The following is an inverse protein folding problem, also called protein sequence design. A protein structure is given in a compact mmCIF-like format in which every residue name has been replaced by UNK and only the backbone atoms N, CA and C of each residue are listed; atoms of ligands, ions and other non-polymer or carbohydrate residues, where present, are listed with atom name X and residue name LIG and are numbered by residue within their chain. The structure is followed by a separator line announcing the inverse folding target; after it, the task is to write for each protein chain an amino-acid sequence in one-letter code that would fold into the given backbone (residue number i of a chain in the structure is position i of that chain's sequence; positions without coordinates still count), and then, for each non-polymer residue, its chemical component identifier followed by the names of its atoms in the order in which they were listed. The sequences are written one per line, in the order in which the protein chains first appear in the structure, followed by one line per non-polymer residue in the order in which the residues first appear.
data_IF_573625320314
#
_entry.id   IF_573625320314
#
_cell.length_a   1.000
_cell.length_b   1.000
_cell.length_c   1.000
_cell.angle_alpha   90.00
_cell.angle_beta   90.00
_cell.angle_gamma   90.00
#
_symmetry.space_group_name_H-M   'P 1'
#
loop_
_entity.id
_entity.type
_entity.pdbx_description
1 polymer ?
#
# COMPACT_ATOMS: atom_id res chain seq x y z
N UNK A 1 4.11 -5.14 -2.12
CA UNK A 1 4.44 -3.58 -1.15
C UNK A 1 5.52 -2.98 -1.12
N UNK A 2 5.60 -1.53 -1.15
CA UNK A 2 7.10 -0.92 -0.64
C UNK A 2 7.07 0.30 -0.40
N UNK A 3 7.67 0.86 0.40
CA UNK A 3 8.61 2.23 0.61
C UNK A 3 9.03 2.89 -0.37
N UNK A 4 8.84 4.58 -1.07
CA UNK A 4 9.59 4.91 -2.26
C UNK A 4 10.76 5.24 -1.51
N UNK A 5 11.26 5.47 -0.15
CA UNK A 5 12.37 6.29 0.18
C UNK A 5 13.11 4.71 1.16
N UNK A 6 12.97 3.05 0.66
CA UNK A 6 13.21 2.29 1.34
C UNK A 6 14.95 1.98 0.81
N UNK A 7 15.54 2.38 1.20
CA UNK A 7 17.06 2.11 1.15
C UNK A 7 17.65 0.91 1.61
N UNK A 8 17.14 0.00 2.08
CA UNK A 8 17.67 -1.38 2.80
C UNK A 8 17.28 -2.00 1.62
N UNK A 9 16.48 -2.22 1.05
CA UNK A 9 15.96 -3.21 -0.14
C UNK A 9 16.30 -2.88 -1.10
N UNK A 10 16.46 -1.09 -1.34
CA UNK A 10 15.98 -0.56 -2.69
C UNK A 10 14.84 -0.45 -3.56
N UNK A 11 14.22 0.50 -3.22
CA UNK A 11 13.18 0.51 -4.03
C UNK A 11 13.08 0.27 -5.68
N UNK A 12 13.76 1.13 -6.09
CA UNK A 12 14.49 0.91 -7.63
C UNK A 12 14.86 -0.45 -7.87
N UNK A 13 16.20 -0.52 -7.37
CA UNK A 13 17.10 -1.69 -7.81
C UNK A 13 16.08 -3.04 -7.28
N UNK A 14 15.24 -2.63 -6.29
CA UNK A 14 15.06 -4.32 -5.29
C UNK A 14 13.85 -4.68 -5.69
N UNK A 15 12.28 -3.87 -5.13
CA UNK A 15 11.26 -4.36 -5.33
C UNK A 15 10.30 -3.80 -6.51
N UNK A 16 11.13 -2.69 -7.12
CA UNK A 16 10.82 -2.35 -8.64
C UNK A 16 11.09 -3.02 -9.66
N UNK A 17 12.73 -3.46 -9.25
CA UNK A 17 12.93 -4.40 -10.32
C UNK A 17 12.58 -5.98 -10.21
N UNK A 18 12.13 -6.17 -9.60
CA UNK A 18 11.27 -7.77 -9.35
C UNK A 18 10.26 -7.10 -10.07
N UNK A 19 9.06 -6.18 -9.48
CA UNK A 19 7.96 -6.10 -10.40
C UNK A 19 8.21 -6.15 -11.62
N UNK A 20 9.29 -5.34 -12.29
CA UNK A 20 9.06 -4.97 -13.79
C UNK A 20 9.87 -6.51 -14.66
N UNK A 21 10.35 -6.90 -13.34
CA UNK A 21 11.01 -8.22 -14.26
C UNK A 21 10.16 -9.96 -14.24
N UNK A 22 8.98 -9.43 -13.57
CA UNK A 22 8.11 -10.38 -12.86
C UNK A 22 7.09 -10.64 -14.78
N UNK A 23 7.50 -10.98 -15.58
CA UNK A 23 6.67 -10.96 -16.95
C UNK A 23 5.90 -11.71 -17.25
N UNK A 24 5.60 -12.76 -16.36
CA UNK A 24 4.97 -13.85 -16.48
C UNK A 24 3.57 -13.73 -15.81
N UNK A 25 3.42 -13.19 -15.10
CA UNK A 25 2.29 -12.95 -14.13
C UNK A 25 1.81 -11.38 -14.12
N UNK A 26 0.23 -11.40 -13.76
CA UNK A 26 -0.14 -10.20 -13.65
C UNK A 26 -0.20 -9.79 -12.15
N UNK A 27 0.51 -8.53 -12.11
CA UNK A 27 1.13 -7.76 -10.70
C UNK A 27 0.95 -6.94 -10.47
N UNK A 28 0.72 -6.22 -9.04
CA UNK A 28 0.36 -4.91 -8.94
C UNK A 28 1.94 -4.79 -8.15
N UNK A 29 1.87 -3.17 -8.14
CA UNK A 29 2.81 -2.18 -7.22
C UNK A 29 2.28 -1.22 -6.38
N UNK A 30 1.96 -1.65 -5.09
CA UNK A 30 1.69 -1.13 -4.15
C UNK A 30 2.46 -0.06 -3.57
N UNK A 31 2.75 1.26 -3.71
CA UNK A 31 3.39 1.98 -2.98
C UNK A 31 3.09 3.14 -2.01
N UNK A 32 4.12 3.04 -0.85
CA UNK A 32 3.81 4.19 -0.33
C UNK A 32 4.79 5.37 -0.60
N UNK A 33 4.48 6.60 -1.21
CA UNK A 33 5.49 7.63 -1.04
C UNK A 33 5.84 7.96 0.02
N UNK A 34 7.17 8.32 -0.15
CA UNK A 34 8.21 8.54 1.21
C UNK A 34 8.59 7.78 2.34
N UNK A 35 7.26 6.37 1.73
CA UNK A 35 7.71 5.65 3.30
C UNK A 35 9.05 4.98 2.71
N UNK A 36 9.60 4.85 4.36
CA UNK A 36 11.03 4.12 4.11
C UNK A 36 10.83 2.02 3.69
N UNK A 37 11.70 1.32 4.64
CA UNK A 37 11.72 -0.11 4.31
C UNK A 37 10.64 -0.57 5.13
N UNK A 38 10.09 0.39 6.48
CA UNK A 38 9.33 -0.33 7.53
C UNK A 38 7.80 0.65 7.34
N UNK A 39 7.97 0.86 6.81
CA UNK A 39 5.97 1.20 6.24
C UNK A 39 5.34 -0.36 5.83
N UNK A 40 3.94 0.16 6.57
CA UNK A 40 3.32 -1.11 7.42
C UNK A 40 3.78 -2.47 7.83
N UNK A 41 4.77 -1.82 8.68
CA UNK A 41 5.23 -2.62 9.26
C UNK A 41 4.40 -3.68 10.60
N UNK A 42 4.36 -4.76 11.16
CA UNK A 42 3.32 -5.02 12.19
C UNK A 42 2.74 -4.38 12.94
N UNK A 43 1.29 -4.39 13.20
CA UNK A 43 0.16 -3.28 14.50
C UNK A 43 -0.43 -4.14 14.72
N UNK A 44 -0.29 -4.43 16.45
CA UNK A 44 0.56 -3.67 16.93
C UNK A 44 2.17 -4.46 17.25
N UNK A 45 3.28 -3.19 17.04
CA UNK A 45 4.65 -3.65 17.21
C UNK A 45 4.70 -4.82 18.89
N UNK A 46 5.63 -6.13 18.84
CA UNK A 46 5.50 -7.22 20.05
C UNK A 46 5.89 -5.88 21.16
N UNK A 47 5.75 -6.29 22.39
CA UNK A 47 6.01 -6.00 23.74
C UNK A 47 7.46 -5.72 23.73
N UNK A 48 8.09 -6.32 24.03
CA UNK A 48 9.53 -5.98 23.50
C UNK A 48 10.39 -5.68 23.12
N UNK A 49 9.25 -4.80 22.00
CA UNK A 49 9.80 -3.59 20.74
C UNK A 49 10.26 -2.56 21.69
N UNK A 50 9.70 -2.53 22.61
CA UNK A 50 9.55 -0.74 23.67
C UNK A 50 10.58 -1.42 24.74
N UNK A 51 11.17 -2.30 25.08
CA UNK A 51 12.41 -2.46 25.70
C UNK A 51 13.63 -2.44 25.20
N UNK A 52 14.93 -1.39 26.05
CA UNK A 52 16.00 -1.16 24.96
C UNK A 52 16.99 -2.69 25.15
N UNK A 53 17.55 -2.55 23.94
CA UNK A 53 17.95 -3.82 23.67
C UNK A 53 19.46 -3.21 23.57
N UNK A 54 20.39 -4.36 24.35
CA UNK A 54 21.44 -3.95 24.74
C UNK A 54 22.62 -4.63 23.81
N UNK A 55 21.71 -6.07 23.11
CA UNK A 55 22.71 -6.61 21.87
C UNK A 55 22.48 -5.61 20.21
N UNK A 56 21.10 -4.92 20.47
CA UNK A 56 21.35 -3.79 19.16
C UNK A 56 21.82 -2.55 19.74
N UNK A 57 21.75 -1.92 20.66
CA UNK A 57 22.12 -0.59 21.17
C UNK A 57 21.08 -0.06 21.51
N UNK A 58 19.90 -0.35 21.13
CA UNK A 58 18.53 0.71 20.40
C UNK A 58 17.32 0.17 20.84
N UNK A 59 16.14 0.69 20.60
CA UNK A 59 14.87 0.44 20.77
C UNK A 59 14.36 0.00 20.05
N UNK A 60 13.85 -1.89 19.57
CA UNK A 60 13.71 -2.24 18.58
C UNK A 60 12.12 -2.15 17.81
N UNK A 61 11.69 -1.16 18.52
CA UNK A 61 10.22 -0.32 18.01
C UNK A 61 10.75 0.61 16.97
N UNK A 62 11.75 1.52 16.56
CA UNK A 62 12.35 1.62 15.29
C UNK A 62 12.46 0.77 14.11
N UNK A 63 12.45 -0.80 14.41
CA UNK A 63 11.89 -1.05 12.87
C UNK A 63 10.45 -1.68 12.59
N UNK A 64 9.40 -1.15 13.81
CA UNK A 64 8.27 -0.83 13.70
C UNK A 64 7.29 0.49 13.22
N UNK A 65 8.38 1.44 13.06
CA UNK A 65 7.84 2.41 13.04
C UNK A 65 8.69 3.24 11.70
N UNK A 66 7.85 3.71 10.82
CA UNK A 66 7.82 4.80 10.03
C UNK A 66 7.69 6.03 9.77
N UNK A 67 9.13 6.86 9.68
CA UNK A 67 9.13 8.31 10.16
C UNK A 67 8.01 9.40 8.91
N UNK A 68 7.12 8.56 8.18
CA UNK A 68 6.20 9.84 7.44
C UNK A 68 4.46 9.02 7.31
N UNK A 69 4.75 7.72 7.63
CA UNK A 69 3.43 6.64 7.36
C UNK A 69 3.14 6.25 9.03
N UNK A 70 1.97 6.57 9.72
CA UNK A 70 1.57 6.11 10.29
C UNK A 70 1.44 4.56 10.55
N UNK A 71 1.85 3.64 11.84
CA UNK A 71 1.65 2.57 11.69
C UNK A 71 0.56 1.98 11.29
N UNK A 72 -0.70 2.19 12.16
CA UNK A 72 -1.98 1.72 11.88
C UNK A 72 -2.39 1.99 10.71
N UNK A 73 -2.22 3.30 10.08
CA UNK A 73 -3.35 3.38 8.83
C UNK A 73 -2.07 2.64 7.31
N UNK A 74 -1.16 2.24 7.70
CA UNK A 74 -0.43 1.84 6.58
C UNK A 74 -0.51 0.15 7.11
N UNK A 75 -0.68 -0.45 7.74
CA UNK A 75 -1.29 -1.64 8.24
C UNK A 75 -2.45 -1.91 7.70
N UNK A 76 -3.64 -1.23 7.74
CA UNK A 76 -4.93 -0.93 7.03
C UNK A 76 -5.10 -1.17 6.04
N UNK A 77 -4.00 -0.52 5.03
CA UNK A 77 -3.88 0.03 3.97
C UNK A 77 -3.18 -1.46 3.36
N UNK A 78 -2.62 -1.73 3.88
CA UNK A 78 -1.67 -3.42 3.42
C UNK A 78 -2.62 -4.15 3.45
N UNK A 79 -3.70 -4.67 4.52
CA UNK A 79 -4.53 -5.44 4.67
C UNK A 79 -5.66 -5.16 3.62
N UNK A 80 -6.06 -4.21 3.51
CA UNK A 80 -7.76 -3.84 2.63
C UNK A 80 -6.53 -4.55 1.23
N UNK A 81 -5.34 -3.86 0.56
CA UNK A 81 -5.35 -4.24 -0.66
C UNK A 81 -4.50 -5.86 -0.80
N UNK A 82 -4.33 -6.54 0.47
CA UNK A 82 -3.73 -7.90 0.41
C UNK A 82 -4.83 -8.59 0.29
N UNK A 83 -6.23 -8.42 1.08
CA UNK A 83 -7.44 -8.75 1.17
C UNK A 83 -8.00 -9.32 -0.20
N UNK A 84 -8.49 -7.43 -1.04
CA UNK A 84 -8.65 -7.48 -2.07
C UNK A 84 -8.22 -8.30 -2.88
N UNK A 85 -6.87 -8.26 -3.11
CA UNK A 85 -5.60 -9.15 -4.27
C UNK A 85 -6.32 -10.96 -4.17
N UNK A 86 -6.32 -11.23 -2.70
CA UNK A 86 -7.02 -12.78 -2.44
C UNK A 86 -8.25 -12.84 -2.70
N UNK A 87 -9.05 -12.02 -2.56
CA UNK A 87 -10.39 -12.17 -2.82
C UNK A 87 -10.42 -12.55 -4.76
N UNK A 88 -9.85 -11.76 -5.52
CA UNK A 88 -10.25 -11.59 -6.58
C UNK A 88 -9.12 -13.14 -7.18
N UNK A 89 -7.75 -13.20 -6.62
CA UNK A 89 -7.14 -14.21 -7.65
C UNK A 89 -7.31 -15.99 -6.46
N UNK A 90 -7.79 -15.94 -5.57
CA UNK A 90 -7.94 -16.78 -5.08
C UNK A 90 -9.65 -17.44 -4.85
N UNK A 91 -10.32 -16.55 -4.41
CA UNK A 91 -11.72 -16.92 -4.15
C UNK A 91 -12.58 -16.48 -5.64
N UNK A 92 -12.02 -15.93 -6.63
CA UNK A 92 -12.77 -15.37 -8.05
C UNK A 92 -14.06 -14.37 -7.61
N UNK A 93 -13.86 -13.27 -6.64
CA UNK A 93 -14.79 -12.28 -6.60
C UNK A 93 -14.70 -10.80 -7.37
N UNK A 94 -14.99 -11.74 -8.57
CA UNK A 94 -14.62 -10.68 -9.30
C UNK A 94 -15.24 -8.87 -9.16
N UNK A 95 -16.26 -9.03 -8.24
CA UNK A 95 -16.70 -7.61 -7.84
C UNK A 95 -15.74 -6.85 -7.04
N UNK A 96 -15.06 -8.11 -6.55
CA UNK A 96 -13.56 -6.97 -5.53
C UNK A 96 -12.38 -6.39 -6.49
N UNK A 97 -12.32 -6.42 -7.85
CA UNK A 97 -11.69 -6.39 -8.49
C UNK A 97 -11.29 -4.37 -8.56
N UNK A 98 -12.88 -4.38 -8.56
CA UNK A 98 -13.15 -2.40 -8.58
C UNK A 98 -12.25 -1.75 -7.40
N UNK A 99 -12.27 -2.72 -6.47
CA UNK A 99 -10.89 -2.29 -5.36
C UNK A 99 -9.70 -2.08 -5.92
N UNK A 100 -8.80 -2.78 -6.75
CA UNK A 100 -7.92 -3.05 -7.80
C UNK A 100 -7.72 -2.02 -8.96
N UNK A 101 -8.79 -1.63 -10.01
CA UNK A 101 -8.79 -1.09 -11.25
C UNK A 101 -8.91 0.60 -10.72
N UNK A 102 -8.06 1.32 -10.04
CA UNK A 102 -8.33 2.69 -9.57
C UNK A 102 -7.33 3.56 -10.16
N UNK A 103 -6.81 4.28 -10.75
CA UNK A 103 -5.96 5.44 -11.32
C UNK A 103 -4.69 5.24 -10.22
N UNK A 104 -3.88 5.56 -10.96
CA UNK A 104 -2.40 4.92 -10.26
C UNK A 104 -2.05 5.80 -9.50
N UNK A 105 -2.14 6.63 -9.32
CA UNK A 105 -1.72 7.47 -7.88
C UNK A 105 -3.30 8.47 -6.90
N UNK A 106 -3.38 7.92 -6.00
CA UNK A 106 -4.58 8.27 -5.57
C UNK A 106 -5.05 9.55 -5.13
N UNK A 107 -3.79 10.41 -5.31
CA UNK A 107 -3.72 12.03 -5.40
C UNK A 107 -4.23 12.22 -6.83
N UNK A 108 -4.62 11.56 -8.07
CA UNK A 108 -5.11 12.19 -8.94
C UNK A 108 -6.67 11.54 -9.73
N UNK A 109 -7.10 11.06 -8.32
CA UNK A 109 -8.60 10.35 -8.05
C UNK A 109 -9.61 11.98 -7.85
N UNK A 110 -10.99 11.45 -8.33
CA UNK A 110 -11.76 12.71 -8.12
C UNK A 110 -12.73 11.99 -6.71
N UNK A 111 -12.71 12.85 -5.92
CA UNK A 111 -13.66 12.52 -5.22
C UNK A 111 -14.98 13.45 -5.17
N UNK A 112 -15.87 13.07 -6.04
CA UNK A 112 -16.89 14.34 -6.50
C UNK A 112 -18.40 13.00 -5.94
N UNK A 113 -19.10 13.97 -4.90
CA UNK A 113 -20.49 13.19 -4.14
C UNK A 113 -21.38 14.48 -4.55
N UNK A 114 -22.83 14.03 -4.59
CA UNK A 114 -23.46 14.71 -4.08
C UNK A 114 -23.87 15.30 -2.65
N UNK A 115 -24.83 15.44 -1.91
CA UNK A 115 -25.37 15.62 -0.78
C UNK A 115 -25.52 14.81 0.30
N UNK A 116 -26.17 13.60 -0.44
CA UNK A 116 -26.63 12.76 0.10
C UNK A 116 -25.59 11.35 0.04
N UNK A 117 -23.97 11.82 -0.07
CA UNK A 117 -23.17 10.77 -0.35
C UNK A 117 -23.14 10.12 -1.86
N UNK A 118 -24.20 9.89 -2.81
CA UNK A 118 -24.13 9.18 -3.80
C UNK A 118 -22.45 9.81 -4.75
N UNK A 119 -21.88 8.98 -5.10
CA UNK A 119 -21.24 9.28 -6.21
C UNK A 119 -21.71 9.87 -7.67
N UNK A 120 -21.25 10.92 -8.21
CA UNK A 120 -21.22 12.03 -9.27
C UNK A 120 -20.70 11.07 -10.76
N UNK A 121 -20.84 11.25 -11.81
CA UNK A 121 -20.30 10.87 -13.13
C UNK A 121 -19.10 10.87 -13.38
N UNK A 122 -18.29 11.83 -12.79
CA UNK A 122 -16.82 12.20 -12.68
C UNK A 122 -15.67 11.99 -11.78
N UNK A 123 -16.82 10.47 -10.70
CA UNK A 123 -16.58 10.14 -9.73
C UNK A 123 -15.13 9.17 -9.85
N UNK A 124 -13.72 9.32 -9.52
CA UNK A 124 -12.74 8.73 -10.11
C UNK A 124 -11.70 7.85 -8.89
N UNK A 125 -12.12 8.52 -7.60
CA UNK A 125 -11.43 8.45 -6.56
C UNK A 125 -11.44 6.70 -6.01
N UNK A 126 -10.79 6.57 -5.29
CA UNK A 126 -9.96 4.75 -5.12
C UNK A 126 -11.30 4.47 -4.17
N UNK A 127 -11.51 3.28 -4.69
CA UNK A 127 -12.50 2.66 -3.77
C UNK A 127 -12.68 1.83 -2.44
N UNK A 128 -13.36 2.27 -1.60
CA UNK A 128 -12.94 1.81 -0.38
C UNK A 128 -12.36 3.04 0.27
N UNK A 129 -11.81 3.97 -0.53
CA UNK A 129 -11.14 5.08 0.64
C UNK A 129 -12.10 6.79 0.74
N UNK A 130 -11.58 7.19 2.05
CA UNK A 130 -12.51 8.23 1.88
C UNK A 130 -11.89 9.97 1.42
N UNK A 131 -12.43 10.55 1.03
CA UNK A 131 -11.39 12.04 0.80
C UNK A 131 -10.20 12.10 1.32
N UNK A 132 -8.89 12.36 0.86
CA UNK A 132 -7.92 12.59 0.57
C UNK A 132 -7.36 11.38 1.38
N UNK A 133 -7.77 9.91 1.69
CA UNK A 133 -7.16 9.19 2.27
C UNK A 133 -6.36 8.26 1.33
N UNK A 134 -6.23 8.19 0.09
CA UNK A 134 -5.45 7.55 -1.13
C UNK A 134 -4.52 8.60 -1.07
N UNK A 135 -4.29 9.65 -0.82
CA UNK A 135 -2.53 10.97 -1.02
C UNK A 135 -1.78 10.37 -0.39
N UNK A 136 -0.59 9.86 -1.07
CA UNK A 136 0.63 9.16 -0.85
C UNK A 136 0.44 8.13 -0.91
N UNK A 137 -0.12 7.71 -2.04
CA UNK A 137 -0.54 6.08 -2.12
C UNK A 137 -0.14 5.77 -3.93
N UNK A 138 0.48 4.77 -4.72
CA UNK A 138 0.24 4.73 -5.87
C UNK A 138 0.51 3.13 -5.89
N UNK A 139 -0.67 2.64 -6.98
CA UNK A 139 -1.30 1.28 -7.34
C UNK A 139 -0.76 1.47 -8.77
N UNK A 140 0.00 0.27 -9.28
CA UNK A 140 0.49 0.38 -10.14
C UNK A 140 -0.02 -1.29 -10.89
N UNK A 141 -0.08 -1.21 -12.01
CA UNK A 141 -0.74 -2.92 -12.42
C UNK A 141 -0.03 -3.33 -13.55
N UNK A 142 0.86 -4.17 -14.15
CA UNK A 142 1.05 -4.75 -15.17
C UNK A 142 0.42 -6.19 -15.69
N UNK A 143 -0.02 -6.52 -16.71
CA UNK A 143 -0.25 -7.74 -17.12
C UNK A 143 0.60 -8.69 -17.50
N UNK A 144 0.43 -9.75 -17.47
CA UNK A 144 1.14 -10.49 -18.83
C UNK A 144 1.95 -10.04 -19.87
N UNK A 145 3.30 -10.08 -20.10
CA UNK A 145 3.94 -9.80 -21.50
C UNK A 145 4.15 -8.05 -21.75
N UNK A 146 4.19 -7.55 -20.82
CA UNK A 146 4.10 -5.69 -20.31
C UNK A 146 5.45 -5.86 -19.64
#
# INVERSE_FOLDING_TARGET
MAGSADDVSGYETGTRAIYLGTTRADRYLLTFLHGSHNVAAPNPAPAEAFAYSEGLKAFPFMHYADPVWDAVRSNNILQHFATVFLSVHLKGERDAQAFLDVVPRGSDGVYSVERDGRQKPDYTYWKGFGQRTAAGLMLERLRPGK
#
